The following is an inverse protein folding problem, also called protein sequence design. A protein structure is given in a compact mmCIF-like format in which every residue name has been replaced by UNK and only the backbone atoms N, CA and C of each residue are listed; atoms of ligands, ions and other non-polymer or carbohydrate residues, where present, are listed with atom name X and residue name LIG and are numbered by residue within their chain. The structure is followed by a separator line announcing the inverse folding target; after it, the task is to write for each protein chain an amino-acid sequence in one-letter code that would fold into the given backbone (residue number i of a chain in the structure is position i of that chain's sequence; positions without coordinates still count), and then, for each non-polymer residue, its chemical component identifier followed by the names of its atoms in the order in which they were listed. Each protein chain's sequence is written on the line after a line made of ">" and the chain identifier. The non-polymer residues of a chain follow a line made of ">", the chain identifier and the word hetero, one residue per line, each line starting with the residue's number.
data_IF_245409497413
#
_entry.id   IF_245409497413
#
_cell.length_a   1.000
_cell.length_b   1.000
_cell.length_c   1.000
_cell.angle_alpha   90.00
_cell.angle_beta   90.00
_cell.angle_gamma   90.00
#
_symmetry.space_group_name_H-M   'P 1'
#
loop_
_entity.id
_entity.type
_entity.pdbx_description
1 polymer ?
#
# COMPACT_ATOMS: atom_id res chain seq x y z
N UNK A 1 -14.20 2.33 -4.44
CA UNK A 1 -15.08 2.04 -3.60
C UNK A 1 -15.35 3.17 -2.24
N UNK A 2 -14.16 3.42 -1.29
CA UNK A 2 -14.33 4.81 -0.56
C UNK A 2 -14.55 6.10 -0.97
N UNK A 3 -14.14 6.80 -2.06
CA UNK A 3 -14.56 7.53 -2.32
C UNK A 3 -15.77 7.69 -3.31
N UNK A 4 -16.39 6.48 -3.20
CA UNK A 4 -17.76 6.46 -3.65
C UNK A 4 -19.00 7.25 -2.46
N UNK A 5 -18.26 6.50 -1.51
CA UNK A 5 -19.22 6.44 -0.05
C UNK A 5 -18.79 8.13 0.61
N UNK A 6 -18.29 8.80 -0.25
CA UNK A 6 -17.66 9.94 0.18
C UNK A 6 -16.75 10.44 1.16
N UNK A 7 -16.09 9.77 1.27
CA UNK A 7 -14.88 9.03 2.33
C UNK A 7 -13.40 9.97 1.51
N UNK A 8 -12.85 10.91 2.22
CA UNK A 8 -11.90 11.55 1.57
C UNK A 8 -10.45 10.58 1.42
N UNK A 9 -9.83 10.15 0.50
CA UNK A 9 -8.76 8.84 0.59
C UNK A 9 -7.61 9.76 0.00
N UNK A 10 -6.35 9.30 0.33
CA UNK A 10 -5.46 9.68 -0.48
C UNK A 10 -4.76 8.37 -0.35
N UNK A 11 -4.18 7.91 -1.48
CA UNK A 11 -3.16 6.33 -1.89
C UNK A 11 -2.14 7.43 -2.01
N UNK A 12 -0.83 7.07 -1.28
CA UNK A 12 0.53 6.86 -1.01
C UNK A 12 1.18 5.66 -2.11
N UNK A 13 2.22 6.36 -3.11
CA UNK A 13 3.20 5.72 -3.52
C UNK A 13 4.42 5.04 -2.83
N UNK A 14 4.61 4.29 -2.36
CA UNK A 14 5.65 4.09 -1.36
C UNK A 14 6.84 3.72 -1.77
N UNK A 15 6.99 3.13 -3.14
CA UNK A 15 7.75 2.49 -4.19
C UNK A 15 8.54 3.46 -4.69
N UNK A 16 9.52 4.16 -4.09
CA UNK A 16 10.76 4.85 -4.03
C UNK A 16 11.21 4.52 -5.61
N UNK A 17 11.53 5.04 -6.52
CA UNK A 17 12.55 4.96 -7.62
C UNK A 17 11.93 3.94 -8.44
N UNK A 18 10.93 3.24 -8.59
CA UNK A 18 9.54 2.41 -9.30
C UNK A 18 8.64 3.43 -10.17
N UNK A 19 7.36 4.11 -8.87
CA UNK A 19 6.90 4.55 -8.87
C UNK A 19 5.79 4.24 -10.14
N UNK A 20 5.09 3.14 -9.76
CA UNK A 20 3.94 2.76 -10.89
C UNK A 20 2.20 2.97 -10.29
N UNK A 21 2.35 3.33 -9.42
CA UNK A 21 0.93 3.71 -8.96
C UNK A 21 0.04 4.87 -9.94
N UNK A 22 1.03 5.82 -10.30
CA UNK A 22 0.42 7.26 -11.06
C UNK A 22 0.00 6.63 -12.25
N UNK A 23 0.44 5.54 -13.26
CA UNK A 23 0.56 5.03 -14.29
C UNK A 23 -1.22 4.59 -14.47
N UNK A 24 -1.06 3.60 -13.19
CA UNK A 24 -2.11 2.52 -12.85
C UNK A 24 -3.85 3.60 -12.65
N UNK A 25 -3.13 5.03 -12.16
CA UNK A 25 -4.29 5.89 -11.82
C UNK A 25 -4.52 6.87 -13.28
N UNK A 26 -3.72 6.86 -14.39
CA UNK A 26 -3.72 7.31 -15.47
C UNK A 26 -3.48 9.24 -15.06
N UNK A 27 -2.76 9.60 -14.10
CA UNK A 27 -2.30 10.94 -13.33
C UNK A 27 -1.04 11.23 -13.46
N UNK A 28 0.21 10.08 -13.98
CA UNK A 28 1.62 10.86 -14.75
C UNK A 28 2.01 11.78 -15.17
N UNK A 29 0.80 12.50 -16.29
CA UNK A 29 1.29 14.02 -16.65
C UNK A 29 0.73 14.72 -15.52
N UNK A 30 0.84 14.56 -14.40
CA UNK A 30 0.44 15.74 -13.83
C UNK A 30 1.14 16.18 -12.54
N UNK A 31 2.21 14.97 -12.18
CA UNK A 31 3.49 15.13 -11.36
C UNK A 31 4.16 16.09 -11.25
N UNK A 32 4.27 17.30 -10.70
CA UNK A 32 4.81 18.29 -10.42
C UNK A 32 6.10 17.98 -9.62
N UNK A 33 5.43 17.17 -8.21
CA UNK A 33 6.39 16.98 -6.69
C UNK A 33 5.66 15.81 -6.31
N UNK A 34 7.01 15.12 -5.70
CA UNK A 34 6.19 13.74 -5.11
C UNK A 34 6.91 13.59 -3.73
N UNK A 35 6.72 12.33 -3.38
CA UNK A 35 6.84 12.16 -1.69
C UNK A 35 7.93 12.81 -1.13
N UNK A 36 9.09 12.57 -1.94
CA UNK A 36 10.77 13.13 -1.54
C UNK A 36 10.69 14.98 -1.03
N UNK A 37 10.19 15.18 -1.85
CA UNK A 37 10.14 16.95 -2.10
C UNK A 37 9.34 17.18 -0.70
N UNK A 38 8.37 16.27 -0.58
CA UNK A 38 7.44 17.09 0.77
C UNK A 38 8.41 16.62 1.50
N UNK A 39 8.78 15.43 1.88
CA UNK A 39 10.10 15.16 3.32
C UNK A 39 10.88 16.04 3.65
N UNK A 40 11.80 16.57 2.55
CA UNK A 40 12.97 17.57 2.17
C UNK A 40 12.12 18.79 2.66
N UNK A 41 11.09 19.27 2.34
CA UNK A 41 10.60 20.83 2.50
C UNK A 41 10.77 21.34 1.59
N UNK A 42 10.98 20.68 0.28
CA UNK A 42 11.13 21.76 -1.01
C UNK A 42 9.88 22.09 -1.45
N UNK A 43 8.90 20.96 -1.04
CA UNK A 43 7.32 21.70 -1.70
C UNK A 43 6.55 21.58 -0.42
N UNK A 44 5.07 22.28 -0.14
CA UNK A 44 4.06 21.97 0.53
C UNK A 44 3.34 20.70 0.25
N UNK A 45 3.24 19.68 1.33
CA UNK A 45 2.19 18.69 1.52
C UNK A 45 1.07 18.75 -0.05
N UNK A 46 0.41 19.99 0.38
CA UNK A 46 -1.00 20.40 -0.82
C UNK A 46 -0.54 20.72 -2.08
N UNK A 47 1.12 20.84 -2.56
CA UNK A 47 1.20 20.77 -3.81
C UNK A 47 1.35 19.87 -4.85
N UNK A 48 2.30 18.66 -3.47
CA UNK A 48 2.31 17.16 -4.16
C UNK A 48 1.21 16.24 -4.55
N UNK A 49 -0.27 16.69 -3.39
CA UNK A 49 -1.31 15.64 -3.41
C UNK A 49 -2.16 16.20 -5.09
N UNK A 50 -2.57 15.54 -5.58
CA UNK A 50 -2.74 15.07 -6.75
C UNK A 50 -3.98 14.52 -6.77
N UNK A 51 -5.71 15.46 -7.31
CA UNK A 51 -6.58 15.09 -7.07
C UNK A 51 -6.93 14.33 -8.43
N UNK A 52 -7.52 13.08 -8.21
CA UNK A 52 -8.07 12.31 -8.97
C UNK A 52 -9.21 12.99 -10.05
N UNK A 53 -9.44 12.99 -11.27
CA UNK A 53 -10.22 13.96 -12.17
C UNK A 53 -11.75 13.14 -12.36
N UNK A 54 -11.72 11.23 -12.30
CA UNK A 54 -12.53 10.96 -11.98
C UNK A 54 -13.72 10.45 -10.99
N UNK A 55 -12.85 10.38 -9.78
CA UNK A 55 -13.14 10.64 -8.28
C UNK A 55 -12.94 11.65 -7.60
N UNK A 56 -13.97 12.14 -6.90
CA UNK A 56 -13.95 13.54 -6.32
C UNK A 56 -13.24 13.53 -5.37
N UNK A 57 -13.42 12.32 -4.27
CA UNK A 57 -12.50 12.76 -3.19
C UNK A 57 -11.09 11.65 -3.00
N UNK A 58 -10.37 11.08 -3.87
CA UNK A 58 -9.10 11.04 -4.44
C UNK A 58 -8.48 11.52 -4.73
N UNK A 59 -7.03 11.19 -3.94
CA UNK A 59 -5.96 11.34 -3.93
C UNK A 59 -4.46 10.61 -4.02
N UNK A 60 -3.55 10.93 -5.29
CA UNK A 60 -2.57 10.82 -5.20
C UNK A 60 -1.40 11.55 -4.35
N UNK A 61 -0.76 11.04 -3.67
CA UNK A 61 0.40 10.96 -3.29
C UNK A 61 1.58 10.50 -4.05
N UNK A 62 2.74 10.63 -4.67
CA UNK A 62 3.48 10.24 -6.29
C UNK A 62 4.83 9.16 -4.82
N UNK A 63 5.39 8.85 -5.58
CA UNK A 63 6.65 8.27 -5.16
C UNK A 63 7.73 8.55 -5.79
N UNK A 64 8.69 9.40 -5.69
CA UNK A 64 9.81 9.39 -6.48
C UNK A 64 10.52 8.61 -7.39
N UNK A 65 10.66 9.38 -8.27
CA UNK A 65 10.94 7.67 -9.80
C UNK A 65 12.41 8.16 -10.01
N UNK A 66 13.15 9.03 -9.35
CA UNK A 66 15.23 9.12 -9.72
C UNK A 66 15.66 9.19 -8.64
N UNK A 67 14.99 8.87 -7.05
CA UNK A 67 15.73 8.99 -5.92
C UNK A 67 15.79 7.81 -4.97
N UNK A 68 17.36 7.72 -4.69
CA UNK A 68 16.95 6.49 -4.06
C UNK A 68 16.28 5.79 -2.67
N UNK A 69 16.14 4.70 -2.73
CA UNK A 69 14.74 4.02 -1.95
C UNK A 69 15.09 4.21 -0.43
N UNK A 70 16.08 4.98 -0.12
CA UNK A 70 16.30 5.37 1.19
C UNK A 70 16.08 7.06 1.63
N UNK A 71 15.53 7.65 0.80
CA UNK A 71 15.26 9.12 0.70
C UNK A 71 14.40 9.21 1.57
N UNK A 72 13.85 8.44 1.90
CA UNK A 72 12.60 8.62 2.93
C UNK A 72 13.00 7.74 3.95
N UNK A 73 12.70 7.84 5.30
CA UNK A 73 12.92 7.45 6.80
C UNK A 73 11.50 6.79 7.25
N UNK A 74 11.57 6.27 8.29
CA UNK A 74 10.43 5.43 8.54
C UNK A 74 9.53 6.65 9.55
N UNK A 75 10.95 7.59 10.53
CA UNK A 75 9.82 8.69 11.20
C UNK A 75 9.18 9.93 10.25
N UNK A 76 9.81 10.00 8.86
CA UNK A 76 9.71 11.11 7.70
C UNK A 76 8.30 10.42 7.56
N UNK A 77 8.29 9.23 6.99
CA UNK A 77 6.86 8.32 6.92
C UNK A 77 5.64 8.63 8.00
N UNK A 78 5.79 8.37 8.81
CA UNK A 78 5.11 8.70 10.35
C UNK A 78 4.66 10.10 10.54
N UNK A 79 5.80 11.18 10.09
CA UNK A 79 5.19 12.65 10.43
C UNK A 79 4.16 12.95 9.20
N UNK A 80 4.55 12.31 7.88
CA UNK A 80 3.74 12.39 6.88
C UNK A 80 2.55 12.18 7.19
N UNK A 81 2.33 10.76 7.83
CA UNK A 81 0.93 10.09 8.21
C UNK A 81 -0.33 11.04 8.74
N UNK A 82 0.90 11.51 10.03
CA UNK A 82 -0.17 12.29 10.76
C UNK A 82 -0.65 13.78 10.24
N UNK A 83 0.15 14.33 8.99
CA UNK A 83 -0.01 15.42 8.60
C UNK A 83 -1.27 14.88 7.66
N UNK A 84 -0.97 13.98 7.27
CA UNK A 84 -2.74 13.64 5.78
C UNK A 84 -3.68 12.96 6.80
N UNK A 85 -3.69 12.47 8.01
CA UNK A 85 -4.94 12.28 9.35
C UNK A 85 -5.68 13.82 9.19
N UNK A 86 -4.95 14.97 9.17
CA UNK A 86 -5.85 15.98 9.76
C UNK A 86 -6.70 16.67 7.98
N UNK A 87 -6.51 15.89 6.90
CA UNK A 87 -7.42 16.23 5.77
C UNK A 87 -7.90 14.83 5.16
N UNK A 88 -7.65 14.08 5.87
CA UNK A 88 -8.15 12.30 5.15
C UNK A 88 -8.93 11.17 5.93
N UNK A 89 -9.88 10.98 5.22
CA UNK A 89 -10.76 9.85 6.21
C UNK A 89 -9.68 8.45 6.04
N UNK A 90 -9.29 8.26 4.74
CA UNK A 90 -8.10 7.28 4.64
C UNK A 90 -7.36 7.38 4.06
N UNK A 91 -5.84 6.84 4.37
CA UNK A 91 -4.82 6.64 3.94
C UNK A 91 -4.50 5.48 3.23
N UNK A 92 -4.14 5.28 2.15
CA UNK A 92 -3.75 3.58 1.86
C UNK A 92 -2.49 3.97 1.15
N UNK A 93 -1.40 3.59 2.08
CA UNK A 93 0.37 3.25 1.66
C UNK A 93 0.19 1.95 0.54
N UNK A 94 0.37 2.41 -0.78
CA UNK A 94 0.89 1.32 -1.35
C UNK A 94 2.40 0.69 -1.30
N UNK A 95 2.58 -0.24 -0.65
CA UNK A 95 3.55 -1.05 -0.12
C UNK A 95 4.45 -1.53 -1.17
N UNK A 96 5.58 -1.52 -1.36
CA UNK A 96 6.31 -2.32 -2.46
C UNK A 96 7.05 -3.58 -1.97
N UNK A 97 7.17 -4.00 -3.56
CA UNK A 97 7.18 -6.11 -2.75
C UNK A 97 8.57 -5.80 -1.68
N UNK A 98 9.14 -6.98 -1.12
CA UNK A 98 9.85 -7.14 -0.04
C UNK A 98 10.02 -6.98 1.00
N UNK A 99 11.02 -6.48 1.95
CA UNK A 99 10.61 -6.62 3.08
C UNK A 99 11.97 -5.32 3.68
N UNK A 100 12.56 -4.80 2.44
CA UNK A 100 13.58 -4.02 2.99
C UNK A 100 12.91 -2.42 3.40
N UNK A 101 13.82 -1.18 3.03
CA UNK A 101 13.21 0.38 3.65
C UNK A 101 11.69 0.93 3.29
N UNK A 102 11.45 0.13 1.77
CA UNK A 102 10.14 0.85 1.61
C UNK A 102 9.35 0.18 2.14
N UNK A 103 9.36 -1.18 2.71
CA UNK A 103 8.26 -2.15 3.66
C UNK A 103 8.05 -1.38 4.85
N UNK A 104 9.58 -1.62 5.61
CA UNK A 104 9.73 -0.56 7.18
C UNK A 104 9.06 1.35 6.53
N UNK A 105 8.67 2.26 5.98
CA UNK A 105 8.38 2.93 5.73
C UNK A 105 6.74 2.99 5.65
N UNK A 106 6.23 2.24 4.86
CA UNK A 106 4.86 1.93 5.07
C UNK A 106 4.77 1.19 6.31
N UNK A 107 5.25 0.25 6.46
CA UNK A 107 4.48 -0.28 8.31
C UNK A 107 4.48 0.67 9.44
N UNK A 108 5.77 1.72 9.40
CA UNK A 108 5.72 2.62 10.25
C UNK A 108 4.42 4.09 10.16
N UNK A 109 3.60 4.27 9.28
CA UNK A 109 2.95 4.86 9.08
C UNK A 109 1.45 4.47 9.14
N UNK A 110 1.31 3.35 9.55
CA UNK A 110 0.20 2.27 9.40
C UNK A 110 -0.31 2.15 10.65
N UNK A 111 -1.76 2.03 10.67
CA UNK A 111 -2.77 1.86 11.38
C UNK A 111 -3.03 0.23 11.48
N UNK A 112 -2.91 -0.75 10.30
CA UNK A 112 -3.78 -1.98 10.15
C UNK A 112 -2.95 -2.47 8.09
N UNK A 113 -3.23 -3.48 8.05
CA UNK A 113 -2.74 -3.72 7.19
C UNK A 113 -3.58 -4.97 6.34
N UNK A 114 -3.45 -4.67 5.06
CA UNK A 114 -3.98 -5.83 4.04
C UNK A 114 -3.01 -6.63 3.16
N UNK A 115 -2.98 -7.44 3.51
CA UNK A 115 -1.86 -8.47 3.08
C UNK A 115 -2.62 -9.42 1.81
N UNK A 116 -2.21 -9.16 0.42
CA UNK A 116 -2.49 -9.45 -0.94
C UNK A 116 -1.66 -10.84 -1.46
N UNK A 117 -2.54 -11.91 -1.75
CA UNK A 117 -1.76 -13.02 -2.07
C UNK A 117 -2.14 -14.12 -2.96
N UNK A 118 -1.45 -14.50 -3.89
CA UNK A 118 -1.93 -15.53 -4.92
C UNK A 118 -2.14 -16.90 -4.13
N UNK A 119 -3.13 -17.86 -4.58
CA UNK A 119 -3.23 -18.91 -4.61
C UNK A 119 -2.11 -20.21 -4.46
N UNK A 120 -0.81 -19.58 -4.82
CA UNK A 120 0.54 -20.53 -5.08
C UNK A 120 1.40 -20.27 -3.81
N UNK A 121 1.96 -21.72 -3.50
CA UNK A 121 2.60 -22.42 -2.11
C UNK A 121 3.59 -20.82 -1.92
N UNK A 122 4.94 -20.39 -3.18
CA UNK A 122 5.64 -19.93 -3.16
C UNK A 122 4.71 -17.92 -2.13
N UNK A 123 3.80 -18.08 -2.83
CA UNK A 123 3.22 -16.44 -2.41
C UNK A 123 2.64 -16.46 -1.02
N UNK A 124 2.29 -17.66 -0.72
CA UNK A 124 1.67 -17.85 1.05
C UNK A 124 2.29 -17.91 1.68
N UNK A 125 3.38 -18.68 1.07
CA UNK A 125 4.78 -18.37 2.70
C UNK A 125 5.18 -16.80 2.40
N UNK A 126 5.40 -16.52 1.46
CA UNK A 126 5.92 -14.69 1.11
C UNK A 126 4.62 -14.48 2.49
N UNK A 127 3.37 -14.65 1.77
CA UNK A 127 2.35 -13.77 2.95
C UNK A 127 2.59 -14.05 4.37
N UNK A 128 2.90 -15.33 4.85
CA UNK A 128 3.25 -15.96 6.25
C UNK A 128 4.19 -14.97 6.90
N UNK A 129 5.44 -14.92 5.89
CA UNK A 129 6.50 -14.46 6.29
C UNK A 129 6.31 -12.87 6.53
N UNK A 130 5.46 -11.88 5.92
CA UNK A 130 5.12 -10.63 6.15
C UNK A 130 3.98 -10.62 6.95
N UNK A 131 3.28 -11.23 7.65
CA UNK A 131 2.61 -11.30 8.55
C UNK A 131 3.00 -11.28 9.85
N UNK A 132 4.08 -12.09 9.78
CA UNK A 132 4.79 -12.07 10.86
C UNK A 132 5.85 -11.07 11.11
N UNK A 133 6.59 -10.20 10.13
CA UNK A 133 6.93 -9.23 9.86
C UNK A 133 6.07 -7.82 10.50
N UNK A 134 4.35 -7.87 10.39
CA UNK A 134 3.73 -6.96 10.72
C UNK A 134 3.31 -7.01 12.14
N UNK A 135 3.28 -8.25 12.66
CA UNK A 135 2.70 -8.42 14.17
C UNK A 135 4.29 -8.21 15.14
N UNK A 136 5.41 -8.31 14.11
CA UNK A 136 6.43 -7.67 15.23
C UNK A 136 6.86 -6.25 15.19
N UNK A 137 5.98 -5.55 14.43
CA UNK A 137 5.82 -4.17 14.30
C UNK A 137 4.54 -3.80 14.43
N UNK A 138 3.64 -4.63 16.08
CA UNK A 138 3.13 -4.22 16.55
C UNK A 138 1.61 -3.63 15.50
N UNK A 139 1.75 -3.86 14.59
CA UNK A 139 0.40 -4.20 13.57
C UNK A 139 -0.51 -5.45 13.73
N UNK A 140 -1.80 -4.87 14.80
CA UNK A 140 -2.74 -6.05 15.23
C UNK A 140 -3.94 -6.45 14.78
N UNK A 141 -4.19 -5.68 13.10
CA UNK A 141 -5.54 -5.75 12.61
C UNK A 141 -4.98 -5.89 11.21
N UNK A 142 -4.54 -7.03 10.67
CA UNK A 142 -3.91 -7.43 9.40
C UNK A 142 -5.78 -8.44 9.17
N UNK A 143 -6.04 -8.03 7.67
CA UNK A 143 -6.75 -8.77 7.02
C UNK A 143 -6.08 -9.26 5.84
N UNK A 144 -6.95 -10.21 4.81
CA UNK A 144 -6.50 -11.12 3.72
C UNK A 144 -6.98 -10.66 2.58
N UNK A 145 -6.62 -10.67 1.53
CA UNK A 145 -7.25 -10.46 0.17
C UNK A 145 -6.10 -11.56 -0.65
N UNK A 146 -6.87 -13.13 -0.90
CA UNK A 146 -6.62 -13.87 -2.05
C UNK A 146 -6.98 -13.50 -3.49
N UNK A 147 -5.97 -13.00 -4.36
CA UNK A 147 -6.05 -12.76 -5.55
C UNK A 147 -5.78 -14.06 -6.52
N UNK A 148 -6.81 -14.10 -7.88
CA UNK A 148 -6.36 -14.96 -9.31
C UNK A 148 -6.87 -16.03 -8.53
N UNK A 149 -7.38 -16.19 -7.50
CA UNK A 149 -8.62 -17.71 -7.57
C UNK A 149 -9.23 -18.31 -8.97
N UNK A 150 -9.01 -19.17 -9.44
CA UNK A 150 -9.11 -19.71 -10.20
C UNK A 150 -10.01 -20.79 -9.85
N UNK A 151 -11.74 -21.20 -9.80
CA UNK A 151 -12.52 -22.04 -9.12
C UNK A 151 -12.00 -23.36 -10.08
N UNK A 152 -11.93 -23.45 -11.26
CA UNK A 152 -11.58 -24.58 -12.33
C UNK A 152 -10.18 -25.39 -11.84
N UNK A 153 -9.54 -24.57 -11.14
CA UNK A 153 -8.00 -25.07 -11.23
C UNK A 153 -8.29 -25.96 -10.10
N UNK A 154 -9.04 -25.28 -8.52
CA UNK A 154 -9.09 -25.62 -7.18
C UNK A 154 -10.01 -27.01 -7.22
N UNK A 155 -11.01 -26.88 -7.90
CA UNK A 155 -11.54 -28.50 -8.37
C UNK A 155 -10.66 -29.45 -8.97
N UNK A 156 -9.70 -29.21 -9.27
CA UNK A 156 -8.81 -30.45 -10.51
C UNK A 156 -7.74 -30.61 -9.10
N UNK A 157 -8.06 -29.84 -8.21
CA UNK A 157 -6.26 -29.65 -7.56
C UNK A 157 -5.13 -29.20 -7.64
N UNK A 158 -5.32 -28.03 -8.74
CA UNK A 158 -4.43 -27.71 -9.43
C UNK A 158 -3.49 -26.22 -8.86
N UNK A 159 -5.00 -25.76 -7.30
CA UNK A 159 -4.61 -24.52 -7.10
C UNK A 159 -4.93 -24.69 -5.46
N UNK A 160 -4.45 -23.91 -4.33
CA UNK A 160 -5.04 -24.09 -3.37
C UNK A 160 -6.26 -23.41 -3.44
N UNK A 161 -7.15 -24.07 -2.38
CA UNK A 161 -8.26 -23.19 -2.08
C UNK A 161 -8.42 -22.01 -1.20
N UNK A 162 -9.14 -21.11 -1.04
CA UNK A 162 -9.41 -20.09 0.16
C UNK A 162 -9.14 -20.51 1.44
N UNK A 163 -10.09 -21.64 1.69
CA UNK A 163 -10.08 -22.00 3.03
C UNK A 163 -8.47 -22.87 3.26
N UNK A 164 -7.52 -23.77 2.49
CA UNK A 164 -6.62 -23.69 2.76
C UNK A 164 -5.76 -22.53 3.57
N UNK A 165 -5.83 -21.77 2.08
CA UNK A 165 -5.07 -20.23 2.61
C UNK A 165 -5.03 -19.34 3.73
N UNK A 166 -6.66 -19.74 4.46
CA UNK A 166 -6.95 -18.82 5.58
C UNK A 166 -6.42 -19.62 6.65
N UNK A 167 -5.95 -21.02 6.74
CA UNK A 167 -5.68 -22.45 7.63
C UNK A 167 -4.47 -22.05 8.19
N UNK A 168 -3.41 -21.80 6.88
CA UNK A 168 -2.18 -21.47 6.85
C UNK A 168 -1.89 -20.40 7.77
N UNK A 169 -1.98 -19.16 7.03
CA UNK A 169 -2.07 -17.79 7.61
C UNK A 169 -2.69 -17.03 8.41
N UNK A 170 -3.89 -18.41 9.30
CA UNK A 170 -4.45 -17.72 10.71
C UNK A 170 -4.83 -16.20 10.92
N UNK A 171 -5.35 -15.61 9.29
CA UNK A 171 -5.54 -14.03 9.63
C UNK A 171 -7.34 -14.13 8.79
N UNK A 172 -8.06 -12.94 9.22
CA UNK A 172 -9.19 -13.04 8.65
C UNK A 172 -9.17 -12.45 6.99
N UNK A 173 -10.21 -12.90 6.71
CA UNK A 173 -10.56 -12.81 5.02
C UNK A 173 -11.18 -11.58 4.67
N UNK A 174 -10.98 -10.57 4.33
CA UNK A 174 -12.02 -9.52 3.52
C UNK A 174 -13.12 -10.25 2.51
#
# INVERSE_FOLDING_TARGET
>A
ALSFENKKTVVVDADIGLRNLDVVMGLENRIVYDIVDVVEGTCKLKQALIKDKRFENLYLLPAAQTRDKNAVSEHQMEDLCEKLKESFDYIIIDCPAGIEQGFKNAVAGADRAIVVTNPEVSAVRDADRIIGLLEANEISNIQLIINRIRQDMVKRGDMMDKQDIVEILAIDLI
#
